data_IF_137173339953
#
_entry.id   IF_137173339953
#
_cell.length_a   1.000
_cell.length_b   1.000
_cell.length_c   1.000
_cell.angle_alpha   90.00
_cell.angle_beta   90.00
_cell.angle_gamma   90.00
#
_symmetry.space_group_name_H-M   'P 1'
#
loop_
_entity.id
_entity.type
_entity.pdbx_description
1 polymer ?
#
# COMPACT_ATOMS: atom_id res chain seq x y z
N UNK A 1 -15.92 4.97 -16.98
CA UNK A 1 -15.57 4.46 -15.60
C UNK A 1 -14.52 4.00 -15.85
N UNK A 2 -13.74 3.59 -16.64
CA UNK A 2 -12.40 3.26 -17.31
C UNK A 2 -11.48 4.24 -16.87
N UNK A 3 -11.79 5.96 -16.83
CA UNK A 3 -10.95 7.20 -16.82
C UNK A 3 -10.38 6.69 -15.58
N UNK A 4 -10.79 6.29 -14.58
CA UNK A 4 -10.78 6.13 -12.74
C UNK A 4 -10.10 4.74 -12.57
N UNK A 5 -10.12 3.98 -13.42
CA UNK A 5 -9.45 2.67 -13.10
C UNK A 5 -7.74 3.21 -14.19
N UNK A 6 -7.90 3.77 -14.89
CA UNK A 6 -6.65 4.17 -15.73
C UNK A 6 -6.41 5.00 -14.91
N UNK A 7 -6.77 6.19 -14.77
CA UNK A 7 -5.56 6.94 -13.73
C UNK A 7 -5.66 6.02 -12.38
N UNK A 8 -6.03 4.83 -11.71
CA UNK A 8 -5.57 4.42 -10.57
C UNK A 8 -4.24 3.57 -11.19
N UNK A 9 -4.51 3.10 -12.42
CA UNK A 9 -3.52 1.84 -13.13
C UNK A 9 -1.94 2.65 -13.33
N UNK A 10 -2.38 3.95 -13.77
CA UNK A 10 -1.34 4.78 -14.14
C UNK A 10 -0.63 5.16 -12.69
N UNK A 11 -1.28 5.64 -11.91
CA UNK A 11 -0.79 5.98 -10.88
C UNK A 11 -0.08 4.69 -9.77
N UNK A 12 -0.38 2.70 -10.22
CA UNK A 12 0.69 2.42 -9.46
C UNK A 12 1.61 1.76 -10.77
N UNK A 13 1.57 2.39 -12.39
CA UNK A 13 2.75 1.92 -13.19
C UNK A 13 4.42 2.11 -12.94
N UNK A 14 4.28 3.04 -11.94
CA UNK A 14 5.76 3.81 -11.68
C UNK A 14 6.41 3.46 -10.77
N UNK A 15 5.08 3.07 -9.46
CA UNK A 15 6.27 2.91 -8.22
C UNK A 15 6.69 1.34 -8.08
N UNK A 16 6.24 0.27 -8.75
CA UNK A 16 7.38 -0.73 -9.02
C UNK A 16 9.08 -0.62 -9.16
N UNK A 17 8.55 0.07 -10.57
CA UNK A 17 10.00 0.76 -11.26
C UNK A 17 10.72 1.42 -10.14
N UNK A 18 10.27 2.28 -9.67
CA UNK A 18 11.40 3.68 -8.39
C UNK A 18 11.80 2.56 -7.76
N UNK A 19 10.87 1.30 -7.04
CA UNK A 19 11.21 1.01 -5.75
C UNK A 19 12.10 -0.18 -5.83
N UNK A 20 12.10 -0.71 -7.05
CA UNK A 20 13.19 -1.73 -7.72
C UNK A 20 14.29 -0.79 -7.81
N UNK A 21 14.53 0.52 -8.37
CA UNK A 21 15.71 1.39 -8.40
C UNK A 21 15.93 1.60 -7.41
N UNK A 22 15.60 2.25 -5.98
CA UNK A 22 16.05 2.23 -5.43
C UNK A 22 16.26 1.25 -4.29
N UNK A 23 15.58 -0.08 -4.05
CA UNK A 23 16.05 -1.52 -3.79
C UNK A 23 17.82 -1.50 -4.48
N UNK A 24 17.82 -1.83 -5.74
CA UNK A 24 19.47 -2.08 -6.28
C UNK A 24 20.22 -1.06 -6.00
N UNK A 25 20.00 0.33 -5.41
CA UNK A 25 20.66 1.11 -5.00
C UNK A 25 20.92 0.85 -3.50
N UNK A 26 20.04 0.50 -2.91
CA UNK A 26 20.38 0.13 -1.51
C UNK A 26 21.51 -1.48 -1.47
N UNK A 27 21.19 -2.21 -2.60
CA UNK A 27 22.06 -3.56 -2.72
C UNK A 27 23.55 -3.27 -3.16
N UNK A 28 23.23 -2.05 -4.31
CA UNK A 28 24.84 -2.00 -4.96
C UNK A 28 26.07 -0.91 -3.97
N UNK A 29 25.01 -0.31 -2.70
CA UNK A 29 25.88 0.50 -1.47
C UNK A 29 26.22 -0.52 -0.53
N UNK A 30 25.81 -1.50 0.01
CA UNK A 30 25.87 -2.64 0.82
C UNK A 30 26.86 -3.32 -0.11
N UNK A 31 26.97 -3.58 -1.23
CA UNK A 31 28.19 -4.32 -1.80
C UNK A 31 29.30 -3.96 -1.47
N UNK A 32 29.62 -2.54 -1.65
CA UNK A 32 30.27 -1.81 -1.65
C UNK A 32 31.17 -1.55 -0.19
N UNK A 33 30.53 -1.08 0.92
CA UNK A 33 30.32 -1.21 2.24
C UNK A 33 30.84 -2.50 2.49
N UNK A 34 30.23 -3.49 2.28
CA UNK A 34 30.88 -5.19 2.78
C UNK A 34 32.48 -5.30 2.25
N UNK A 35 32.68 -4.83 0.70
CA UNK A 35 33.85 -4.71 0.18
C UNK A 35 35.01 -3.60 0.88
N UNK A 36 34.36 -2.94 1.05
CA UNK A 36 35.38 -1.54 1.85
C UNK A 36 35.87 -2.12 3.53
N UNK A 37 34.81 -2.98 3.81
CA UNK A 37 34.77 -3.34 5.41
C UNK A 37 36.02 -4.71 5.00
N UNK A 38 35.56 -5.10 4.45
CA UNK A 38 37.03 -6.67 4.55
C UNK A 38 38.38 -6.04 3.72
N UNK A 39 38.17 -4.92 3.19
CA UNK A 39 39.54 -3.86 2.67
C UNK A 39 40.76 -3.65 4.35
N UNK A 40 39.45 -2.67 4.93
CA UNK A 40 40.20 -2.36 6.19
C UNK A 40 40.10 -3.53 6.60
N UNK A 41 39.35 -4.90 6.39
CA UNK A 41 40.09 -5.86 7.49
C UNK A 41 41.03 -6.63 6.98
N UNK A 42 41.62 -6.91 5.88
CA UNK A 42 42.85 -6.84 5.50
C UNK A 42 43.99 -6.17 5.99
N UNK A 43 43.63 -4.78 6.10
CA UNK A 43 44.84 -3.37 6.28
C UNK A 43 45.32 -3.61 7.53
N UNK A 44 44.31 -3.82 8.14
CA UNK A 44 44.30 -4.13 10.21
C UNK A 44 45.09 -5.25 10.14
N UNK A 45 44.53 -6.66 10.49
CA UNK A 45 45.44 -7.64 9.89
C UNK A 45 47.08 -7.34 9.36
N UNK A 46 47.63 -6.83 8.22
CA UNK A 46 49.10 -6.89 7.94
C UNK A 46 49.60 -6.01 8.94
N UNK A 47 49.12 -4.49 9.61
CA UNK A 47 49.34 -3.62 10.20
C UNK A 47 49.39 -4.16 11.86
N UNK A 48 48.54 -5.13 12.43
CA UNK A 48 48.92 -5.88 13.85
C UNK A 48 49.96 -6.86 13.44
N UNK A 49 50.02 -7.33 12.23
CA UNK A 49 51.31 -8.19 12.40
C UNK A 49 52.83 -7.71 11.88
N UNK A 50 52.77 -6.71 11.53
CA UNK A 50 53.92 -5.56 11.06
C UNK A 50 54.33 -4.91 12.13
N UNK A 51 53.88 -3.85 13.25
CA UNK A 51 53.73 -3.36 13.88
C UNK A 51 54.86 -3.23 14.31
N UNK A 52 55.25 -4.06 15.25
CA UNK A 52 56.33 -4.01 15.96
C UNK A 52 58.08 -3.90 15.26
N UNK A 53 57.52 -4.23 13.61
CA UNK A 53 58.88 -3.61 12.84
C UNK A 53 58.94 -3.09 12.01
N UNK A 54 57.21 -2.23 12.13
CA UNK A 54 57.46 -0.35 11.41
C UNK A 54 57.72 0.55 11.59
N UNK A 55 58.91 1.22 10.90
CA UNK A 55 58.86 2.74 11.78
C UNK A 55 57.63 3.60 12.06
N UNK A 56 57.62 4.53 12.94
CA UNK A 56 56.79 5.56 13.29
C UNK A 56 56.18 6.30 12.63
N UNK A 57 56.85 6.49 11.35
CA UNK A 57 56.41 7.69 10.07
C UNK A 57 55.44 6.58 9.32
N UNK A 58 55.74 5.84 9.28
CA UNK A 58 54.95 4.29 8.31
C UNK A 58 53.93 3.84 9.13
N UNK A 59 53.93 3.54 10.27
CA UNK A 59 52.81 4.05 11.09
C UNK A 59 51.73 4.62 11.16
N UNK A 60 52.11 5.66 11.27
CA UNK A 60 50.94 6.62 11.50
C UNK A 60 50.34 7.22 9.78
N UNK A 61 50.84 6.76 8.70
CA UNK A 61 50.69 6.71 7.11
C UNK A 61 49.46 5.88 7.33
N UNK A 62 50.10 4.58 7.75
CA UNK A 62 48.75 3.17 7.51
C UNK A 62 47.65 3.66 8.03
N UNK A 63 47.88 4.48 9.53
CA UNK A 63 46.49 4.76 10.41
C UNK A 63 45.78 5.74 9.29
N UNK A 64 46.60 6.92 8.77
CA UNK A 64 46.03 7.51 8.11
C UNK A 64 44.84 7.05 7.49
N UNK A 65 45.59 6.05 6.44
CA UNK A 65 45.20 4.98 5.58
C UNK A 65 43.66 4.30 6.06
N UNK A 66 43.56 3.65 7.06
CA UNK A 66 42.97 3.27 7.72
C UNK A 66 41.47 4.24 8.01
N UNK A 67 42.21 5.14 8.51
CA UNK A 67 40.72 6.42 8.68
C UNK A 67 39.91 6.75 7.68
N UNK A 68 40.99 7.05 6.35
CA UNK A 68 40.11 7.26 5.64
C UNK A 68 39.45 6.01 4.65
N UNK A 69 39.27 5.21 4.96
CA UNK A 69 38.50 3.83 4.55
C UNK A 69 37.24 3.87 5.40
N UNK A 70 37.54 4.44 6.79
CA UNK A 70 36.52 4.27 7.73
C UNK A 70 35.11 5.08 7.63
N UNK A 71 36.37 6.18 6.53
CA UNK A 71 35.25 7.82 6.81
C UNK A 71 34.39 6.90 5.31
N UNK A 72 34.85 6.76 4.50
CA UNK A 72 34.27 6.34 3.15
C UNK A 72 33.11 5.23 2.95
N UNK A 73 33.40 4.45 4.30
CA UNK A 73 32.45 3.04 4.82
C UNK A 73 30.61 3.91 5.39
N UNK A 74 31.52 4.72 6.27
CA UNK A 74 30.50 5.72 7.12
C UNK A 74 29.68 6.85 5.89
N UNK A 75 30.08 7.44 4.58
CA UNK A 75 29.42 8.18 3.56
C UNK A 75 29.04 6.97 3.33
N UNK A 76 29.50 6.03 2.67
CA UNK A 76 28.09 4.99 1.97
C UNK A 76 27.18 4.54 2.76
N UNK A 77 27.50 4.47 4.09
CA UNK A 77 26.29 3.65 4.78
C UNK A 77 24.86 4.97 4.99
N UNK A 78 25.77 6.24 4.84
CA UNK A 78 24.44 7.56 4.85
C UNK A 78 23.62 7.26 3.52
N UNK A 79 24.59 7.05 2.52
CA UNK A 79 23.86 6.94 1.44
C UNK A 79 22.56 6.32 1.63
N UNK A 80 23.03 4.74 2.42
CA UNK A 80 22.18 3.77 2.10
C UNK A 80 20.87 4.03 3.07
N UNK A 81 21.29 4.85 3.92
CA UNK A 81 20.16 5.30 4.32
C UNK A 81 19.23 6.16 3.93
N UNK A 82 19.61 7.05 3.85
CA UNK A 82 18.90 7.88 3.04
C UNK A 82 17.84 7.32 1.26
N UNK A 83 18.61 6.75 0.54
CA UNK A 83 17.86 5.55 -0.18
C UNK A 83 16.94 4.78 0.91
N UNK A 84 16.84 4.28 2.14
CA UNK A 84 15.82 3.91 2.52
C UNK A 84 14.83 4.46 3.25
N UNK A 85 14.97 5.98 3.51
CA UNK A 85 14.08 6.84 3.94
C UNK A 85 13.41 7.37 2.76
N UNK A 86 14.01 7.71 1.11
CA UNK A 86 13.47 8.11 -0.25
C UNK A 86 12.49 6.89 -0.41
N UNK A 87 12.80 5.61 0.12
CA UNK A 87 11.88 4.30 -0.49
C UNK A 87 10.76 4.69 0.41
N UNK A 88 11.02 4.97 1.45
CA UNK A 88 9.91 4.48 3.25
C UNK A 88 8.69 6.29 2.42
N UNK A 89 8.77 6.92 2.19
CA UNK A 89 8.89 7.99 1.57
C UNK A 89 7.90 7.87 0.05
N UNK A 90 8.50 6.99 -0.92
CA UNK A 90 8.16 6.69 -2.33
C UNK A 90 6.49 6.10 -1.50
N UNK A 91 6.94 4.88 -0.59
CA UNK A 91 5.74 4.14 -0.59
C UNK A 91 4.30 4.71 0.22
N UNK A 92 4.62 5.88 1.49
CA UNK A 92 3.77 6.77 2.24
C UNK A 92 3.27 7.45 1.27
N UNK A 93 3.96 7.98 0.22
CA UNK A 93 2.96 8.74 -0.73
C UNK A 93 2.22 8.00 -1.71
N UNK A 94 2.34 6.91 -2.33
CA UNK A 94 1.46 5.95 -2.59
C UNK A 94 0.82 5.34 -1.47
N UNK A 95 1.07 4.96 -0.28
CA UNK A 95 -0.30 4.46 0.27
C UNK A 95 -1.31 5.52 0.46
N UNK A 96 -0.97 7.12 0.86
CA UNK A 96 -2.29 8.16 0.95
C UNK A 96 -2.45 8.43 -0.72
N UNK A 97 -2.11 8.10 -1.53
CA UNK A 97 -2.65 8.37 -2.78
C UNK A 97 -4.18 6.86 -2.99
N UNK A 98 -3.73 5.87 -2.49
CA UNK A 98 -4.61 5.12 -2.94
C UNK A 98 -5.65 5.26 -1.84
N UNK A 99 -5.50 5.70 -0.55
CA UNK A 99 -6.88 5.73 0.56
C UNK A 99 -7.48 6.73 0.11
N UNK A 100 -6.50 8.05 -0.39
CA UNK A 100 -7.83 9.19 -0.94
C UNK A 100 -8.53 8.49 -1.98
N UNK A 101 -7.39 7.75 -3.08
CA UNK A 101 -8.76 7.57 -4.48
C UNK A 101 -9.76 6.74 -4.01
N UNK A 102 -9.32 5.58 -3.31
CA UNK A 102 -10.29 4.70 -2.17
C UNK A 102 -11.64 5.64 -1.62
N UNK A 103 -11.62 6.22 -0.83
CA UNK A 103 -12.66 7.44 -0.55
C UNK A 103 -13.56 8.28 -1.67
N UNK A 104 -12.49 8.70 -2.48
CA UNK A 104 -13.61 9.05 -3.99
C UNK A 104 -14.35 7.70 -4.57
N UNK A 105 -13.61 6.91 -4.85
CA UNK A 105 -14.37 5.78 -5.11
C UNK A 105 -15.81 5.32 -4.30
N UNK A 106 -15.28 5.25 -2.85
CA UNK A 106 -16.90 5.13 -2.40
C UNK A 106 -17.69 5.90 -2.61
N UNK A 107 -17.62 7.41 -2.60
CA UNK A 107 -18.38 8.67 -2.87
C UNK A 107 -19.29 8.82 -3.76
N UNK A 108 -18.39 8.32 -4.91
CA UNK A 108 -18.77 7.87 -6.55
C UNK A 108 -19.78 7.06 -6.61
N UNK A 109 -19.56 5.83 -5.75
CA UNK A 109 -20.30 4.69 -6.01
C UNK A 109 -21.59 5.38 -4.62
N UNK A 110 -21.76 6.12 -4.00
CA UNK A 110 -22.46 6.03 -3.00
C UNK A 110 -23.79 7.25 -4.03
N UNK A 111 -22.56 8.42 -4.52
CA UNK A 111 -23.83 9.33 -5.24
C UNK A 111 -24.38 8.73 -6.81
N UNK A 112 -23.88 7.74 -6.99
CA UNK A 112 -24.20 6.93 -8.20
C UNK A 112 -25.36 6.19 -7.55
N UNK A 113 -25.90 5.73 -6.62
CA UNK A 113 -26.74 4.85 -5.42
C UNK A 113 -27.94 5.57 -5.40
N UNK A 114 -27.61 7.18 -5.10
CA UNK A 114 -28.60 7.91 -4.67
C UNK A 114 -29.63 8.42 -6.07
N UNK A 115 -28.42 8.75 -7.35
CA UNK A 115 -28.65 9.35 -8.16
C UNK A 115 -30.00 7.87 -9.53
N UNK A 116 -29.28 6.66 -8.71
CA UNK A 116 -30.40 5.89 -9.94
C UNK A 116 -31.87 5.85 -9.05
N UNK A 117 -32.04 5.75 -7.22
CA UNK A 117 -33.04 5.68 -6.50
C UNK A 117 -34.11 7.17 -7.02
N UNK A 118 -33.18 8.44 -7.04
CA UNK A 118 -33.97 9.51 -7.35
C UNK A 118 -34.40 9.74 -8.56
N UNK A 119 -34.21 8.66 -9.56
CA UNK A 119 -34.35 8.55 -11.36
C UNK A 119 -35.55 7.40 -11.67
N UNK A 120 -35.47 6.81 -10.10
CA UNK A 120 -36.60 5.87 -9.97
C UNK A 120 -37.89 6.24 -9.71
N UNK A 121 -37.70 6.96 -8.74
CA UNK A 121 -38.86 7.54 -8.34
C UNK A 121 -39.53 8.88 -8.85
N UNK A 122 -38.45 9.20 -9.88
CA UNK A 122 -38.94 10.55 -11.02
C UNK A 122 -39.85 9.71 -11.54
N UNK A 123 -39.44 8.28 -11.57
CA UNK A 123 -40.51 8.11 -13.13
C UNK A 123 -41.15 7.19 -12.31
N UNK A 124 -41.70 6.32 -11.03
CA UNK A 124 -42.54 6.17 -10.81
C UNK A 124 -44.17 7.42 -10.56
N UNK A 125 -43.64 8.90 -10.28
CA UNK A 125 -44.61 9.87 -9.96
C UNK A 125 -44.99 10.05 -11.13
N UNK A 126 -44.31 9.71 -12.65
CA UNK A 126 -44.63 10.37 -14.03
C UNK A 126 -45.87 9.01 -13.96
N UNK A 127 -45.53 8.19 -14.20
CA UNK A 127 -46.93 6.88 -13.90
C UNK A 127 -47.85 7.07 -13.40
N UNK A 128 -47.82 7.74 -12.26
CA UNK A 128 -48.98 8.12 -11.06
C UNK A 128 -50.05 9.08 -11.92
N UNK A 129 -49.79 10.02 -12.80
CA UNK A 129 -50.34 11.17 -13.14
C UNK A 129 -51.52 10.92 -14.43
N UNK A 130 -50.67 9.96 -15.77
CA UNK A 130 -51.74 8.93 -16.30
C UNK A 130 -53.03 8.29 -16.15
N UNK A 131 -52.92 7.95 -15.07
CA UNK A 131 -53.57 6.80 -14.76
C UNK A 131 -54.47 7.86 -13.47
N UNK A 132 -54.71 9.14 -13.67
CA UNK A 132 -55.49 9.80 -12.46
C UNK A 132 -56.56 10.19 -13.96
N UNK A 133 -56.25 10.70 -14.86
CA UNK A 133 -57.22 11.18 -15.54
C UNK A 133 -58.04 10.32 -16.48
N UNK A 134 -57.37 9.23 -16.74
CA UNK A 134 -58.47 8.27 -16.90
C UNK A 134 -59.53 8.19 -16.06
N UNK A 135 -59.38 7.90 -14.95
CA UNK A 135 -60.28 7.69 -14.08
C UNK A 135 -61.70 9.01 -13.82
N UNK A 136 -61.20 10.30 -13.71
CA UNK A 136 -61.78 11.44 -13.90
C UNK A 136 -63.17 11.41 -14.87
N UNK A 137 -62.82 11.02 -16.06
CA UNK A 137 -63.37 10.75 -17.35
C UNK A 137 -64.77 9.68 -17.62
N UNK A 138 -64.46 8.79 -16.43
CA UNK A 138 -65.14 7.54 -15.80
C UNK A 138 -66.41 7.32 -14.98
N UNK A 139 -66.75 8.90 -14.43
CA UNK A 139 -67.35 9.29 -13.95
C UNK A 139 -68.84 9.59 -13.88
N UNK A 140 -69.48 10.33 -15.03
CA UNK A 140 -70.33 11.05 -15.52
C UNK A 140 -71.06 9.98 -16.71
N UNK A 141 -71.58 8.39 -15.80
CA UNK A 141 -71.99 7.30 -16.35
C UNK A 141 -72.42 6.51 -15.82
N UNK A 142 -73.24 6.47 -14.84
CA UNK A 142 -73.83 5.45 -13.83
C UNK A 142 -74.99 4.60 -14.26
N UNK A 143 -75.32 4.40 -14.87
CA UNK A 143 -76.46 2.95 -14.74
C UNK A 143 -76.41 1.39 -14.82
N UNK A 144 -76.58 0.20 -14.14
CA UNK A 144 -76.74 -0.92 -14.50
C UNK A 144 -76.25 -2.36 -14.51
N UNK A 145 -76.36 -2.85 -14.04
CA UNK A 145 -76.19 -4.57 -14.14
C UNK A 145 -75.19 -5.22 -14.15
N UNK A 146 -74.40 -5.23 -12.60
CA UNK A 146 -74.54 -7.08 -11.99
C UNK A 146 -74.09 -8.46 -12.61
N UNK A 147 -72.87 -8.80 -12.30
CA UNK A 147 -72.97 -10.59 -12.65
C UNK A 147 -70.92 -10.61 -12.45
N UNK A 148 -70.42 -11.48 -12.78
CA UNK A 148 -70.12 -12.51 -11.40
C UNK A 148 -68.96 -13.71 -11.90
N UNK A 149 -68.33 -14.35 -10.80
CA UNK A 149 -67.20 -14.76 -10.76
C UNK A 149 -66.15 -14.56 -11.53
N UNK A 150 -65.00 -15.07 -10.70
CA UNK A 150 -64.10 -15.88 -10.72
C UNK A 150 -62.65 -16.19 -11.53
N UNK A 151 -61.81 -16.01 -11.81
CA UNK A 151 -60.57 -16.67 -10.52
C UNK A 151 -59.73 -16.15 -10.81
N UNK A 152 -57.72 -16.04 -10.08
CA UNK A 152 -57.95 -16.80 -9.17
C UNK A 152 -56.25 -16.52 -8.81
N UNK A 153 -55.33 -17.48 -7.81
CA UNK A 153 -54.47 -17.73 -7.49
C UNK A 153 -53.28 -17.11 -7.21
N UNK A 154 -52.94 -16.38 -5.94
CA UNK A 154 -51.75 -16.27 -5.25
C UNK A 154 -50.87 -15.36 -4.72
N UNK A 155 -49.84 -15.50 -3.71
CA UNK A 155 -48.75 -15.53 -3.39
C UNK A 155 -48.08 -13.93 -3.52
N UNK A 156 -48.73 -13.56 -1.94
CA UNK A 156 -47.59 -12.65 -1.12
C UNK A 156 -45.95 -13.15 -1.16
N UNK A 157 -45.39 -11.76 -1.56
CA UNK A 157 -44.33 -11.62 -1.64
C UNK A 157 -43.95 -9.81 -0.71
N UNK A 158 -43.45 -10.45 0.56
CA UNK A 158 -42.62 -8.76 1.16
C UNK A 158 -41.67 -8.68 0.59
N UNK A 159 -41.59 -7.54 -0.27
CA UNK A 159 -40.67 -7.28 -1.16
C UNK A 159 -39.24 -6.06 0.09
N UNK A 160 -38.91 -6.81 0.76
CA UNK A 160 -37.85 -5.84 1.74
C UNK A 160 -36.83 -6.14 0.96
N UNK A 161 -36.17 -4.67 0.71
CA UNK A 161 -35.52 -4.51 -0.23
C UNK A 161 -34.39 -4.31 0.82
N UNK A 162 -33.72 -5.65 1.26
CA UNK A 162 -32.53 -5.68 2.02
C UNK A 162 -31.51 -5.67 1.10
N UNK A 163 -30.40 -4.13 0.95
CA UNK A 163 -29.61 -3.84 -0.23
C UNK A 163 -28.60 -5.14 -0.05
N UNK A 164 -27.67 -5.56 -1.01
CA UNK A 164 -26.89 -6.80 -0.83
C UNK A 164 -25.83 -6.58 -0.14
N UNK A 165 -25.41 -5.03 -0.26
CA UNK A 165 -24.09 -4.40 -0.45
C UNK A 165 -23.89 -3.08 1.23
N UNK A 166 -24.71 -3.41 1.92
CA UNK A 166 -24.47 -2.91 3.58
C UNK A 166 -23.23 -3.83 4.01
N UNK A 167 -22.74 -4.43 4.10
CA UNK A 167 -21.73 -5.05 4.78
C UNK A 167 -20.66 -4.33 4.07
N UNK A 168 -20.52 -3.21 2.89
CA UNK A 168 -19.47 -3.15 2.06
C UNK A 168 -19.11 -1.78 2.54
N UNK A 169 -20.49 -0.49 3.20
CA UNK A 169 -20.22 0.37 3.66
C UNK A 169 -19.03 0.74 4.42
N UNK A 170 -20.00 -0.30 5.60
CA UNK A 170 -19.56 -0.13 6.99
C UNK A 170 -18.44 -0.85 7.71
N UNK A 171 -17.53 -1.65 6.74
CA UNK A 171 -16.37 -2.13 7.52
C UNK A 171 -15.10 -1.06 8.06
N UNK A 172 -14.66 -1.36 8.98
CA UNK A 172 -13.78 -0.50 9.60
C UNK A 172 -12.10 -0.66 8.65
N UNK A 173 -11.41 -0.11 8.62
CA UNK A 173 -10.54 0.15 7.81
C UNK A 173 -9.14 -0.14 8.43
N UNK A 174 -9.19 -1.64 9.14
CA UNK A 174 -8.22 -2.15 9.96
C UNK A 174 -8.53 -3.84 10.08
N UNK A 175 -8.18 -4.25 8.50
CA UNK A 175 -7.79 -5.55 8.89
C UNK A 175 -6.19 -5.50 8.84
N UNK A 176 -5.88 -6.17 9.97
CA UNK A 176 -4.30 -6.38 9.99
C UNK A 176 -4.28 -7.63 8.98
N UNK A 177 -3.93 -7.27 8.05
CA UNK A 177 -4.32 -8.87 7.07
C UNK A 177 -3.06 -9.54 7.18
N UNK A 178 -3.38 -11.08 7.95
CA UNK A 178 -2.21 -11.97 8.35
C UNK A 178 -1.66 -12.69 6.96
N UNK A 179 -0.45 -12.03 7.71
CA UNK A 179 0.50 -12.63 6.86
C UNK A 179 0.40 -14.22 6.44
N UNK A 180 0.94 -14.74 5.19
CA UNK A 180 0.18 -15.63 4.69
C UNK A 180 1.35 -16.51 4.81
N UNK A 181 1.32 -18.01 5.30
CA UNK A 181 2.06 -18.58 5.78
C UNK A 181 2.69 -19.46 4.85
N UNK A 182 2.21 -19.26 3.39
CA UNK A 182 3.20 -19.66 2.12
C UNK A 182 3.51 -18.47 1.49
N UNK A 183 3.60 -17.25 1.55
CA UNK A 183 4.47 -16.35 1.17
C UNK A 183 5.95 -16.95 1.66
N UNK A 184 6.28 -16.74 0.31
CA UNK A 184 8.57 -17.20 0.50
C UNK A 184 8.74 -15.68 0.78
N UNK A 185 9.40 -15.81 2.12
CA UNK A 185 9.90 -14.54 2.78
C UNK A 185 11.57 -14.13 2.20
N UNK A 186 11.40 -13.68 1.32
CA UNK A 186 12.47 -13.09 0.55
C UNK A 186 13.41 -11.84 1.34
N UNK A 187 13.45 -11.79 2.97
CA UNK A 187 14.40 -11.94 3.60
C UNK A 187 16.16 -12.16 3.26
N UNK A 188 16.60 -12.03 1.88
CA UNK A 188 17.76 -11.91 1.59
C UNK A 188 18.74 -10.87 2.24
N UNK A 189 18.27 -10.03 3.11
CA UNK A 189 19.36 -9.22 3.92
C UNK A 189 18.57 -9.28 5.22
N UNK A 190 18.87 -10.25 6.31
CA UNK A 190 18.81 -10.17 7.42
C UNK A 190 19.89 -9.03 8.30
N UNK A 191 19.78 -7.83 7.93
CA UNK A 191 21.25 -6.41 8.31
C UNK A 191 20.54 -5.63 7.93
N UNK A 192 19.18 -5.25 8.16
CA UNK A 192 18.77 -3.97 8.64
C UNK A 192 18.63 -4.16 10.26
N UNK A 193 18.99 -4.84 10.74
CA UNK A 193 18.83 -5.43 12.42
C UNK A 193 20.32 -4.87 12.89
N UNK A 194 20.44 -3.35 13.56
CA UNK A 194 21.00 -2.29 14.40
C UNK A 194 22.07 -3.16 15.13
N UNK A 195 21.17 -3.96 16.01
CA UNK A 195 21.53 -4.88 17.24
C UNK A 195 23.08 -6.08 16.58
N UNK A 196 23.13 -6.37 15.36
CA UNK A 196 24.23 -7.38 14.69
C UNK A 196 25.50 -6.59 14.59
N UNK A 197 25.95 -5.43 14.80
CA UNK A 197 26.63 -4.90 14.46
C UNK A 197 27.38 -4.34 16.21
N UNK A 198 26.46 -4.64 17.33
CA UNK A 198 26.81 -4.19 18.40
C UNK A 198 27.00 -4.98 19.24
N UNK A 199 26.25 -6.27 19.12
CA UNK A 199 26.65 -7.46 19.66
C UNK A 199 28.06 -7.96 19.36
N UNK A 200 28.79 -7.58 17.92
CA UNK A 200 29.85 -7.88 17.46
C UNK A 200 31.48 -7.11 17.88
N UNK A 201 30.69 -5.82 18.38
CA UNK A 201 31.50 -4.83 19.39
C UNK A 201 32.04 -5.56 21.05
N UNK A 202 30.51 -5.76 21.40
CA UNK A 202 30.50 -6.77 23.38
C UNK A 202 31.20 -8.40 23.18
N UNK A 203 31.04 -9.15 22.01
CA UNK A 203 31.55 -10.09 21.77
C UNK A 203 33.48 -9.77 22.13
N UNK A 204 34.33 -8.94 21.88
CA UNK A 204 35.58 -8.70 22.08
C UNK A 204 35.72 -8.99 23.66
N UNK A 205 36.66 -9.98 23.88
CA UNK A 205 37.42 -10.22 25.46
C UNK A 205 38.34 -8.76 25.96
N UNK A 206 38.06 -8.13 26.85
CA UNK A 206 39.24 -7.57 27.26
C UNK A 206 39.84 -7.97 28.00
N UNK A 207 40.74 -8.64 27.65
CA UNK A 207 42.15 -9.85 28.14
C UNK A 207 43.33 -8.81 27.53
N UNK A 208 43.63 -7.77 28.06
CA UNK A 208 45.07 -7.26 27.71
C UNK A 208 45.57 -5.93 28.52
#
# INVERSE_FOLDING_TARGET
>A
MSVMLDHYLDNLSTLPRDLAKNLQGIRKYDMECHKRSAEIDRKLRVFVKSYQKMPKNASASFNKEIMTLFAEIERLSNEKIRLASDTYELVDKHIRRLDNDSVKLQATIRQKYLDAAAAAEAKANKSGDEMLDRKRKSIAGRKDKKKLKEDSWSQKSTASVSAPFQPFLDAPSVMEMPVDPNEPTYCICHQLCKWHFDLRIKTVPQNF
#
